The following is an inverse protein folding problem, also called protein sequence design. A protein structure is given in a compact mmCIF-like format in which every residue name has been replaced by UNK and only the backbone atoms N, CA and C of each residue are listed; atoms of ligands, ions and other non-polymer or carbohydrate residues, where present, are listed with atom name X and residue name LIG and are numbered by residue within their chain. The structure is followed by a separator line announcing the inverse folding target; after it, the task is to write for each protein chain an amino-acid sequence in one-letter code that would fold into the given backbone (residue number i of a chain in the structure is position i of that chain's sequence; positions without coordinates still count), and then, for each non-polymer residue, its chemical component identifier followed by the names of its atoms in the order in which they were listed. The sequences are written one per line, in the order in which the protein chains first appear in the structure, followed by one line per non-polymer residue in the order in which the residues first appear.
data_IF_368755764495
#
_entry.id   IF_368755764495
#
_cell.length_a   1.000
_cell.length_b   1.000
_cell.length_c   1.000
_cell.angle_alpha   90.00
_cell.angle_beta   90.00
_cell.angle_gamma   90.00
#
_symmetry.space_group_name_H-M   'P 1'
#
loop_
_entity.id
_entity.type
_entity.pdbx_description
1 polymer ?
#
# COMPACT_ATOMS: atom_id res chain seq x y z
N UNK A 1 0.22 1.23 16.38
CA UNK A 1 1.56 1.99 17.56
C UNK A 1 2.90 1.23 17.27
N UNK A 2 3.06 -0.04 17.88
CA UNK A 2 4.25 -0.89 17.39
C UNK A 2 4.34 -1.26 16.23
N UNK A 3 3.99 -1.49 15.33
CA UNK A 3 4.71 -1.27 13.89
C UNK A 3 4.96 -0.04 13.49
N UNK A 4 4.81 0.99 14.01
CA UNK A 4 5.40 2.38 13.49
C UNK A 4 7.10 2.29 14.17
N UNK A 5 6.66 2.02 15.38
CA UNK A 5 7.78 1.73 16.31
C UNK A 5 9.19 1.60 15.85
N UNK A 6 9.02 -0.26 15.48
CA UNK A 6 9.56 -1.30 14.68
C UNK A 6 9.19 -1.28 13.32
N UNK A 7 9.57 -0.90 12.19
CA UNK A 7 8.58 -0.80 11.04
C UNK A 7 9.45 -2.20 9.91
N UNK A 8 10.35 -2.54 10.28
CA UNK A 8 10.89 -3.96 9.51
C UNK A 8 11.15 -5.40 9.94
N UNK A 9 11.48 -5.20 11.28
CA UNK A 9 11.28 -6.44 11.35
C UNK A 9 10.27 -7.01 12.23
N UNK A 10 9.60 -7.98 11.34
CA UNK A 10 8.58 -8.50 11.81
C UNK A 10 8.54 -9.90 10.99
N UNK A 11 8.04 -11.18 11.78
CA UNK A 11 7.79 -12.41 10.78
C UNK A 11 5.79 -12.43 10.58
N UNK A 12 5.88 -13.28 9.58
CA UNK A 12 4.45 -14.19 9.06
C UNK A 12 4.11 -14.79 10.02
N UNK A 13 3.24 -15.00 10.66
CA UNK A 13 2.40 -15.19 11.93
C UNK A 13 1.12 -16.11 11.56
N UNK A 14 0.65 -15.24 10.67
CA UNK A 14 -1.11 -15.45 10.38
C UNK A 14 -1.38 -16.88 9.46
N UNK A 15 -1.76 -17.59 9.57
CA UNK A 15 -2.08 -18.81 8.55
C UNK A 15 -3.78 -19.19 9.16
N UNK A 16 -4.13 -19.76 8.03
CA UNK A 16 -5.65 -19.96 7.93
C UNK A 16 -6.23 -20.93 9.52
N UNK A 17 -5.69 -22.14 9.62
CA UNK A 17 -5.69 -22.94 10.82
C UNK A 17 -4.95 -22.43 11.77
N UNK A 18 -4.57 -21.58 12.02
CA UNK A 18 -4.53 -20.50 13.53
C UNK A 18 -5.16 -19.50 13.51
N UNK A 19 -5.95 -19.07 12.44
CA UNK A 19 -7.33 -18.01 12.63
C UNK A 19 -8.49 -18.86 13.12
N UNK A 20 -8.53 -20.19 12.53
CA UNK A 20 -10.05 -20.88 13.00
C UNK A 20 -9.60 -21.19 14.81
N UNK A 21 -8.43 -21.65 14.83
CA UNK A 21 -8.16 -21.91 16.53
C UNK A 21 -8.38 -20.10 17.22
N UNK A 22 -7.63 -19.36 16.85
CA UNK A 22 -8.00 -17.69 17.45
C UNK A 22 -9.66 -17.58 17.21
N UNK A 23 -10.65 -17.61 16.35
CA UNK A 23 -12.13 -17.48 15.96
C UNK A 23 -12.46 -18.47 17.30
N UNK A 24 -11.92 -19.85 17.78
CA UNK A 24 -12.84 -20.89 18.50
C UNK A 24 -12.42 -20.19 19.64
N UNK A 25 -11.13 -19.52 20.44
CA UNK A 25 -11.10 -18.44 21.68
C UNK A 25 -11.82 -17.49 21.60
N UNK A 26 -11.99 -16.49 20.91
CA UNK A 26 -12.86 -15.53 20.58
C UNK A 26 -14.43 -15.90 20.88
N UNK A 27 -14.96 -17.10 20.14
CA UNK A 27 -16.20 -17.19 20.78
C UNK A 27 -16.62 -18.28 21.61
N UNK A 28 -15.35 -18.59 22.55
CA UNK A 28 -15.90 -19.35 23.47
C UNK A 28 -15.42 -18.92 24.81
N UNK A 29 -14.53 -17.67 24.99
CA UNK A 29 -14.04 -16.66 25.31
C UNK A 29 -13.62 -18.02 27.11
N UNK A 30 -12.62 -18.77 27.07
CA UNK A 30 -12.11 -19.48 27.86
C UNK A 30 -11.75 -19.05 29.18
N UNK A 31 -10.70 -17.82 29.03
CA UNK A 31 -10.46 -17.13 29.94
C UNK A 31 -11.64 -16.11 30.37
N UNK A 32 -12.31 -15.94 30.62
CA UNK A 32 -13.44 -15.09 30.40
C UNK A 32 -13.17 -13.51 30.46
N UNK A 33 -12.46 -13.28 29.57
CA UNK A 33 -11.71 -11.62 29.77
C UNK A 33 -12.89 -10.88 29.10
N UNK A 34 -12.58 -9.53 29.21
CA UNK A 34 -13.14 -8.41 28.65
C UNK A 34 -12.64 -8.31 27.34
N UNK A 35 -13.70 -7.73 26.81
CA UNK A 35 -13.63 -7.40 25.26
C UNK A 35 -12.75 -6.50 24.32
N UNK A 36 -12.02 -6.10 25.19
CA UNK A 36 -10.61 -5.45 24.81
C UNK A 36 -9.30 -6.57 24.73
N UNK A 37 -9.62 -6.72 25.96
CA UNK A 37 -8.27 -8.41 26.19
C UNK A 37 -8.59 -9.34 25.31
N UNK A 38 -9.59 -9.63 25.22
CA UNK A 38 -10.03 -11.58 24.31
C UNK A 38 -9.41 -10.01 23.07
N UNK A 39 -9.79 -9.34 22.50
CA UNK A 39 -9.80 -8.96 20.81
C UNK A 39 -8.19 -8.57 21.40
N UNK A 40 -6.91 -8.35 21.71
CA UNK A 40 -5.78 -8.16 22.10
C UNK A 40 -5.22 -9.60 21.30
N UNK A 41 -5.94 -10.55 22.89
CA UNK A 41 -5.03 -12.42 22.68
C UNK A 41 -5.51 -12.78 21.62
N UNK A 42 -6.75 -12.86 20.97
CA UNK A 42 -7.08 -13.23 19.48
C UNK A 42 -6.36 -12.32 18.07
N UNK A 43 -5.91 -11.41 18.49
CA UNK A 43 -4.85 -10.66 17.62
C UNK A 43 -6.22 -9.99 16.57
N UNK A 44 -7.41 -9.63 17.36
CA UNK A 44 -8.66 -9.04 16.01
C UNK A 44 -9.23 -9.83 15.41
N UNK A 45 -9.38 -11.22 15.57
CA UNK A 45 -9.83 -12.38 14.72
C UNK A 45 -11.54 -12.68 15.42
N UNK A 46 -12.22 -11.60 14.96
CA UNK A 46 -13.81 -11.86 15.42
C UNK A 46 -14.61 -12.55 14.41
N UNK A 47 -14.20 -12.99 13.95
CA UNK A 47 -15.43 -14.05 12.61
C UNK A 47 -14.76 -14.93 12.71
N UNK A 48 -15.42 -16.31 12.39
CA UNK A 48 -14.85 -17.03 11.56
C UNK A 48 -14.14 -17.14 10.44
N UNK A 49 -13.00 -17.75 9.77
CA UNK A 49 -12.05 -17.72 8.57
C UNK A 49 -13.16 -19.18 7.73
N UNK A 50 -13.53 -18.22 6.77
CA UNK A 50 -14.11 -19.20 5.95
C UNK A 50 -13.87 -19.86 4.62
N UNK A 51 -12.82 -19.31 3.78
CA UNK A 51 -11.88 -19.69 3.11
C UNK A 51 -10.87 -19.87 3.01
N UNK A 52 -9.71 -20.79 3.03
CA UNK A 52 -8.17 -20.10 3.18
C UNK A 52 -7.50 -19.31 1.88
N UNK A 53 -6.79 -18.87 2.36
CA UNK A 53 -5.79 -17.79 1.59
C UNK A 53 -4.15 -17.81 2.23
N UNK A 54 -3.72 -17.68 0.95
CA UNK A 54 -1.90 -17.89 1.53
C UNK A 54 -1.53 -16.72 1.72
N UNK A 55 -0.77 -16.42 2.87
CA UNK A 55 -0.24 -15.20 3.44
C UNK A 55 0.64 -14.56 3.12
N UNK A 56 0.04 -14.11 1.69
CA UNK A 56 0.91 -13.06 0.58
C UNK A 56 0.62 -11.60 0.77
N UNK A 57 1.45 -10.85 -0.26
CA UNK A 57 0.68 -9.36 -0.71
C UNK A 57 0.26 -9.16 -2.26
N UNK A 58 -1.18 -8.55 -2.10
CA UNK A 58 -1.20 -8.00 -3.25
C UNK A 58 -0.36 -7.10 -3.83
N UNK A 59 0.32 -6.63 -5.15
CA UNK A 59 1.07 -5.86 -5.60
C UNK A 59 0.53 -4.92 -6.02
N UNK A 60 -1.09 -5.05 -6.89
CA UNK A 60 -1.72 -3.96 -7.36
C UNK A 60 -2.47 -2.72 -6.32
N UNK A 61 -3.13 -3.81 -5.30
CA UNK A 61 -3.62 -2.99 -3.82
C UNK A 61 -2.47 -2.32 -3.44
N UNK A 62 -1.16 -3.03 -3.39
CA UNK A 62 0.07 -2.26 -2.36
C UNK A 62 0.65 -1.00 -3.66
N UNK A 63 0.86 -0.82 -4.45
CA UNK A 63 1.33 0.08 -5.44
C UNK A 63 0.19 1.56 -5.21
N UNK A 64 -0.95 1.08 -5.30
CA UNK A 64 -1.99 2.07 -5.09
C UNK A 64 -2.26 2.31 -3.43
N UNK A 65 -2.08 1.68 -2.62
CA UNK A 65 -2.19 1.86 -1.31
C UNK A 65 -0.93 3.16 -0.84
N UNK A 66 0.28 2.20 -1.03
CA UNK A 66 1.48 3.80 -1.41
C UNK A 66 1.67 4.56 -1.91
N UNK A 67 1.23 4.77 -3.36
CA UNK A 67 1.10 5.57 -4.16
C UNK A 67 -0.24 6.77 -3.68
N UNK A 68 -1.11 6.19 -2.72
CA UNK A 68 -2.19 6.99 -1.83
C UNK A 68 -1.44 7.72 -0.29
N UNK A 69 0.06 6.87 -0.24
CA UNK A 69 0.05 7.29 1.48
C UNK A 69 1.64 8.62 0.80
N UNK A 70 2.21 8.08 -0.85
CA UNK A 70 2.90 9.25 -0.88
C UNK A 70 2.36 10.65 -1.10
N UNK A 71 1.07 10.27 -2.21
CA UNK A 71 0.42 11.59 -2.40
C UNK A 71 -0.04 12.71 -1.26
N UNK A 72 -0.27 12.15 0.10
CA UNK A 72 -0.47 12.47 1.31
C UNK A 72 0.96 13.46 1.53
N UNK A 73 1.69 12.83 1.83
CA UNK A 73 3.01 12.96 2.05
C UNK A 73 3.59 14.42 1.23
N UNK A 74 3.75 14.20 -0.34
CA UNK A 74 3.42 15.53 -0.96
C UNK A 74 2.52 16.62 -0.72
N UNK A 75 1.03 16.34 -0.22
CA UNK A 75 0.19 17.58 0.20
C UNK A 75 1.07 17.94 1.88
N UNK A 76 1.41 17.15 2.52
CA UNK A 76 2.12 18.04 3.98
C UNK A 76 2.94 18.54 3.81
N UNK A 77 4.07 18.08 2.63
CA UNK A 77 5.09 18.75 2.54
C UNK A 77 5.05 19.87 1.90
N UNK A 78 4.21 20.29 1.00
CA UNK A 78 3.78 21.87 0.48
C UNK A 78 3.08 22.50 1.24
N UNK A 79 2.39 21.65 2.19
CA UNK A 79 1.66 22.82 3.74
C UNK A 79 2.75 22.78 5.23
N UNK A 80 4.19 22.00 4.45
CA UNK A 80 5.26 22.38 5.81
C UNK A 80 4.61 21.69 7.26
N UNK A 81 3.41 20.77 7.42
CA UNK A 81 2.75 20.49 8.34
C UNK A 81 3.90 19.62 9.40
N UNK A 82 5.25 19.54 9.19
CA UNK A 82 5.78 19.48 10.27
C UNK A 82 6.31 20.35 11.54
N UNK A 83 6.22 21.79 10.70
CA UNK A 83 6.23 22.92 11.76
C UNK A 83 4.46 23.32 12.04
N UNK A 84 3.55 22.86 11.45
CA UNK A 84 2.22 23.48 12.24
C UNK A 84 1.31 21.92 11.82
N UNK A 85 1.47 21.79 13.10
CA UNK A 85 0.50 20.21 13.30
C UNK A 85 -0.66 20.16 13.22
N UNK A 86 -1.49 20.87 13.19
CA UNK A 86 -2.99 21.19 12.84
C UNK A 86 -3.69 21.82 12.27
N UNK A 87 -3.06 21.86 10.57
CA UNK A 87 -3.62 22.74 9.80
C UNK A 87 -5.43 22.73 9.36
N UNK A 88 -5.67 23.53 9.01
CA UNK A 88 -7.34 23.22 8.95
C UNK A 88 -8.06 22.86 7.67
N UNK A 89 -9.16 22.14 7.74
CA UNK A 89 -9.69 22.02 6.00
C UNK A 89 -9.40 22.83 5.10
N UNK A 90 -9.19 23.95 5.18
CA UNK A 90 -9.00 24.66 3.81
C UNK A 90 -7.94 24.92 3.75
N UNK A 91 -6.77 25.02 4.49
CA UNK A 91 -5.64 24.77 4.06
C UNK A 91 -5.18 23.39 3.64
N UNK A 92 -5.63 22.23 4.01
CA UNK A 92 -5.51 21.18 3.53
C UNK A 92 -5.74 20.59 1.94
N UNK A 93 -7.14 21.63 1.59
CA UNK A 93 -7.82 21.83 0.58
C UNK A 93 -7.16 22.71 -0.25
N UNK A 94 -6.37 23.73 0.21
CA UNK A 94 -5.55 24.62 -0.62
C UNK A 94 -4.27 23.56 -1.44
N UNK A 95 -3.68 23.17 -0.65
CA UNK A 95 -2.27 22.27 -0.55
C UNK A 95 -2.63 20.91 -1.95
N UNK A 96 -3.89 20.23 -1.49
CA UNK A 96 -4.21 19.57 -2.43
C UNK A 96 -4.47 20.07 -3.89
N UNK A 97 -5.30 21.09 -4.23
CA UNK A 97 -5.53 22.10 -5.59
C UNK A 97 -4.14 21.87 -5.92
N UNK A 98 -2.98 22.91 -5.20
CA UNK A 98 -1.67 23.41 -5.33
C UNK A 98 -1.15 22.24 -6.08
N UNK A 99 -0.86 21.05 -5.42
CA UNK A 99 0.02 19.63 -5.85
C UNK A 99 -0.83 18.68 -7.10
N UNK A 100 -2.53 18.71 -7.22
CA UNK A 100 -3.11 18.47 -8.48
C UNK A 100 -3.19 19.50 -9.62
N UNK A 101 -2.84 20.74 -9.17
CA UNK A 101 -2.58 21.94 -10.58
C UNK A 101 -1.13 21.65 -10.77
N UNK A 102 0.24 21.42 -10.20
CA UNK A 102 1.60 20.84 -10.68
C UNK A 102 1.65 19.72 -10.90
N UNK A 103 0.90 18.63 -10.88
CA UNK A 103 0.67 17.13 -11.29
C UNK A 103 0.23 17.33 -12.67
N UNK A 104 -0.86 18.27 -12.80
CA UNK A 104 -1.52 18.82 -14.11
C UNK A 104 -0.55 18.76 -15.14
N UNK A 105 0.28 20.24 -14.49
CA UNK A 105 0.83 21.11 -15.67
C UNK A 105 2.72 19.99 -16.13
N UNK A 106 3.27 19.79 -15.29
CA UNK A 106 4.02 18.87 -15.23
C UNK A 106 3.99 17.50 -15.52
N UNK A 107 3.14 16.63 -14.92
CA UNK A 107 3.15 15.57 -15.16
C UNK A 107 1.78 14.98 -16.02
N UNK A 108 0.78 15.93 -16.45
CA UNK A 108 -0.01 15.78 -17.22
C UNK A 108 -1.07 14.67 -16.57
N UNK A 109 -1.23 14.62 -15.18
CA UNK A 109 -2.09 13.35 -14.95
C UNK A 109 -3.55 14.91 -14.41
N UNK A 110 -4.55 14.30 -14.55
CA UNK A 110 -5.72 14.91 -13.79
C UNK A 110 -6.04 14.37 -12.82
N UNK A 111 -6.29 15.22 -12.21
CA UNK A 111 -6.58 14.82 -10.51
C UNK A 111 -7.98 12.87 -10.36
N UNK A 112 -7.98 12.57 -9.64
CA UNK A 112 -8.83 11.77 -9.41
C UNK A 112 -9.29 11.66 -8.33
N UNK A 113 -10.77 11.20 -8.23
CA UNK A 113 -11.09 10.78 -7.04
C UNK A 113 -10.89 9.86 -5.91
N UNK A 114 -10.33 8.46 -6.57
CA UNK A 114 -10.05 7.36 -6.01
C UNK A 114 -8.34 7.03 -6.89
N UNK A 115 -7.76 7.11 -6.08
CA UNK A 115 -5.88 6.84 -6.81
C UNK A 115 -6.57 5.01 -7.33
N UNK A 116 -5.87 5.04 -8.27
CA UNK A 116 -6.26 4.01 -9.39
C UNK A 116 -4.44 3.54 -9.91
N UNK A 117 -4.20 2.13 -10.43
CA UNK A 117 -2.88 1.82 -10.71
C UNK A 117 -2.20 2.24 -11.75
N UNK A 118 -3.17 3.30 -12.62
CA UNK A 118 -2.49 3.77 -14.20
C UNK A 118 -1.64 5.36 -13.31
N UNK A 119 -2.67 6.12 -12.46
CA UNK A 119 -2.62 6.91 -11.87
C UNK A 119 -1.03 7.10 -11.01
N UNK A 120 -1.19 5.52 -9.97
CA UNK A 120 0.04 5.33 -9.07
C UNK A 120 0.98 5.03 -9.42
N UNK A 121 1.23 3.96 -11.00
CA UNK A 121 2.56 4.22 -11.62
C UNK A 121 3.24 5.40 -11.90
N UNK A 122 2.20 6.61 -12.69
CA UNK A 122 2.67 7.90 -12.87
C UNK A 122 3.43 8.59 -12.17
N UNK A 123 2.54 8.66 -10.58
CA UNK A 123 3.25 9.26 -9.88
C UNK A 123 4.03 8.71 -9.04
N UNK A 124 4.41 7.78 -9.11
CA UNK A 124 5.51 7.08 -8.19
C UNK A 124 7.11 6.65 -9.06
N UNK A 125 7.42 8.09 -9.34
CA UNK A 125 8.77 8.21 -10.67
C UNK A 125 9.46 9.68 -9.76
N UNK A 126 10.67 9.08 -10.12
CA UNK A 126 11.49 10.50 -9.94
C UNK A 126 11.22 11.82 -10.92
N UNK A 127 10.41 11.98 -12.07
CA UNK A 127 10.24 12.85 -12.41
C UNK A 127 9.13 13.61 -11.54
N UNK A 128 8.09 12.98 -11.07
CA UNK A 128 7.01 13.20 -10.60
C UNK A 128 7.22 14.29 -9.23
N UNK A 129 8.24 13.38 -8.34
CA UNK A 129 8.68 14.17 -7.11
C UNK A 129 9.99 14.98 -7.36
N UNK A 130 10.00 15.55 -8.50
CA UNK A 130 10.86 17.13 -8.50
C UNK A 130 9.87 18.00 -8.90
N UNK A 131 8.60 16.97 -9.92
CA UNK A 131 8.37 18.63 -9.96
C UNK A 131 6.87 19.18 -8.80
N UNK A 132 7.25 17.99 -7.72
CA UNK A 132 6.43 18.30 -6.03
C UNK A 132 7.63 19.07 -5.66
N UNK A 133 8.56 18.48 -5.59
CA UNK A 133 9.91 19.89 -4.87
C UNK A 133 9.85 21.34 -5.29
N UNK A 134 8.87 21.17 -7.07
CA UNK A 134 8.80 23.07 -6.97
C UNK A 134 8.38 23.69 -6.25
N UNK A 135 7.16 23.21 -5.24
CA UNK A 135 6.38 23.52 -4.64
C UNK A 135 6.64 23.58 -2.91
N UNK A 136 7.95 22.31 -2.48
CA UNK A 136 8.04 22.09 -1.03
C UNK A 136 9.08 23.69 -1.08
N UNK A 137 9.39 24.37 0.22
CA UNK A 137 9.91 25.69 0.60
C UNK A 137 11.41 25.23 0.29
N UNK A 138 11.73 24.70 1.43
CA UNK A 138 13.19 23.95 2.02
C UNK A 138 14.16 22.96 1.25
N UNK A 139 15.42 23.44 0.49
CA UNK A 139 15.64 22.13 -0.28
C UNK A 139 16.29 20.72 0.89
N UNK A 140 16.26 20.55 1.95
CA UNK A 140 16.14 19.56 2.94
C UNK A 140 15.34 18.80 2.95
N UNK A 141 14.26 19.27 3.16
CA UNK A 141 12.50 18.45 2.48
C UNK A 141 12.35 17.91 1.12
N UNK A 142 13.30 18.88 0.25
CA UNK A 142 13.57 18.47 -0.99
C UNK A 142 13.96 16.72 -1.52
N UNK A 143 15.30 17.48 -0.72
CA UNK A 143 16.32 16.06 -0.82
C UNK A 143 15.68 14.57 0.21
N UNK A 144 15.07 15.03 1.05
CA UNK A 144 14.38 14.07 1.91
C UNK A 144 13.12 13.34 0.62
N UNK A 145 12.30 13.76 0.44
CA UNK A 145 11.65 13.38 -0.72
C UNK A 145 12.43 12.79 -1.66
N UNK A 146 13.01 13.38 -2.55
CA UNK A 146 13.89 12.32 -3.36
C UNK A 146 14.24 11.03 -3.08
N UNK A 147 14.99 11.18 -1.65
CA UNK A 147 15.51 9.76 -1.11
C UNK A 147 14.50 8.96 -0.75
N UNK A 148 13.20 9.36 -0.20
CA UNK A 148 12.38 8.77 -0.18
C UNK A 148 12.01 7.67 -1.01
N UNK A 149 11.89 8.57 -2.25
CA UNK A 149 11.41 8.29 -3.77
C UNK A 149 12.32 7.10 -4.42
N UNK A 150 13.82 7.91 -4.25
CA UNK A 150 14.39 6.50 -4.64
C UNK A 150 14.99 5.29 -4.04
N UNK A 151 14.69 5.15 -2.28
CA UNK A 151 14.72 3.83 -2.34
C UNK A 151 13.50 3.06 -2.70
N UNK A 152 12.25 4.28 -2.49
CA UNK A 152 11.14 3.06 -2.98
C UNK A 152 11.09 2.74 -4.16
N UNK A 153 11.67 3.19 -4.93
CA UNK A 153 12.06 2.87 -6.86
C UNK A 153 12.74 1.53 -6.85
N UNK A 154 14.18 1.69 -5.93
CA UNK A 154 14.76 0.66 -5.96
C UNK A 154 14.18 -0.95 -5.11
N UNK A 155 13.31 -0.69 -4.25
CA UNK A 155 12.22 -2.05 -3.37
C UNK A 155 11.19 -1.92 -4.68
N UNK A 156 10.67 -1.21 -5.30
CA UNK A 156 9.38 -1.64 -5.87
C UNK A 156 9.00 -2.64 -7.09
N UNK A 157 10.26 -2.75 -7.93
CA UNK A 157 10.72 -4.32 -8.51
C UNK A 157 10.69 -5.26 -7.75
N UNK A 158 11.13 -5.69 -6.65
CA UNK A 158 11.00 -6.62 -5.94
C UNK A 158 9.61 -7.00 -5.58
N UNK A 159 8.24 -6.47 -5.90
CA UNK A 159 7.06 -7.05 -4.99
C UNK A 159 6.56 -7.00 -6.60
N UNK A 160 6.79 -6.54 -7.39
CA UNK A 160 6.26 -6.31 -9.14
C UNK A 160 6.86 -7.19 -9.98
N UNK A 161 8.07 -7.41 -10.47
CA UNK A 161 8.20 -8.44 -11.36
C UNK A 161 7.75 -9.60 -10.97
N UNK A 162 7.90 -10.85 -12.19
CA UNK A 162 7.30 -11.73 -12.13
C UNK A 162 8.18 -12.52 -11.55
N UNK A 163 9.41 -12.37 -11.63
CA UNK A 163 10.54 -13.56 -11.31
C UNK A 163 11.89 -12.65 -10.77
N UNK A 164 11.26 -11.96 -9.24
CA UNK A 164 12.29 -10.57 -8.75
C UNK A 164 14.14 -11.33 -9.11
N UNK A 165 14.33 -12.64 -8.52
CA UNK A 165 15.53 -13.43 -8.81
C UNK A 165 16.42 -13.49 -10.34
N UNK A 166 15.79 -13.53 -11.58
CA UNK A 166 16.28 -13.09 -12.22
C UNK A 166 15.91 -11.53 -13.12
N UNK A 167 15.07 -10.79 -12.65
CA UNK A 167 14.47 -9.64 -13.34
C UNK A 167 15.44 -8.21 -12.43
N UNK A 168 15.23 -8.78 -11.02
CA UNK A 168 15.93 -7.61 -10.05
C UNK A 168 16.83 -8.24 -9.35
N UNK A 169 18.03 -8.78 -9.26
CA UNK A 169 18.47 -9.69 -8.18
C UNK A 169 19.61 -8.77 -6.96
N UNK A 170 20.16 -7.94 -8.14
CA UNK A 170 20.57 -6.69 -7.12
C UNK A 170 19.36 -6.04 -5.92
N UNK A 171 18.60 -5.86 -6.39
CA UNK A 171 17.38 -5.15 -5.29
C UNK A 171 16.58 -5.67 -4.98
N UNK A 172 16.75 -7.28 -5.02
CA UNK A 172 16.32 -8.40 -3.83
C UNK A 172 16.96 -8.27 -3.10
N UNK A 173 18.38 -8.49 -3.13
CA UNK A 173 19.63 -8.45 -2.26
C UNK A 173 19.74 -7.79 -1.49
N UNK A 174 19.20 -6.61 -1.79
CA UNK A 174 19.39 -5.08 -0.98
C UNK A 174 18.57 -4.84 -0.63
N UNK A 175 17.11 -5.39 -0.44
CA UNK A 175 15.67 -5.12 -0.01
C UNK A 175 15.86 -5.15 1.12
N UNK A 176 16.08 -5.73 2.32
CA UNK A 176 16.53 -5.38 3.50
C UNK A 176 17.20 -4.32 4.24
N UNK A 177 18.04 -4.45 3.50
CA UNK A 177 18.87 -2.88 3.92
C UNK A 177 18.31 -1.69 3.52
N UNK A 178 17.37 -1.78 2.09
CA UNK A 178 17.04 -0.42 1.55
C UNK A 178 15.40 -0.23 2.25
N UNK A 179 14.79 -1.22 3.07
CA UNK A 179 13.35 -1.35 3.80
C UNK A 179 14.12 -0.81 5.05
N UNK A 180 15.44 -1.32 5.89
CA UNK A 180 15.52 -0.69 6.82
C UNK A 180 16.10 1.52 6.89
N UNK A 181 16.56 1.43 5.97
CA UNK A 181 16.62 2.94 5.16
C UNK A 181 15.95 3.76 5.17
N UNK A 182 14.47 2.72 4.59
CA UNK A 182 13.43 3.75 4.04
C UNK A 182 12.70 3.86 5.43
N UNK A 183 12.84 2.95 6.48
CA UNK A 183 12.35 3.29 7.74
C UNK A 183 12.85 4.32 8.49
N UNK A 184 13.93 4.35 8.76
CA UNK A 184 14.88 5.36 9.41
C UNK A 184 14.56 7.00 8.95
N UNK A 185 14.56 7.12 7.86
CA UNK A 185 13.56 8.14 7.21
C UNK A 185 12.41 8.42 7.52
N UNK A 186 11.38 7.56 7.93
CA UNK A 186 10.46 8.17 7.87
C UNK A 186 10.31 8.36 9.56
N UNK A 187 10.42 7.51 10.63
CA UNK A 187 10.60 7.38 11.92
C UNK A 187 12.01 8.84 12.32
N UNK A 188 12.64 9.74 11.15
CA UNK A 188 13.32 10.77 11.69
C UNK A 188 12.44 11.64 10.82
N UNK A 189 12.89 12.23 9.34
CA UNK A 189 12.28 13.33 8.91
C UNK A 189 10.69 13.07 8.32
N UNK A 190 10.16 12.08 8.14
CA UNK A 190 8.82 12.59 8.29
C UNK A 190 7.81 11.74 9.73
N UNK A 191 8.94 11.77 10.95
CA UNK A 191 8.50 11.31 12.47
C UNK A 191 6.88 11.93 12.54
N UNK A 192 6.50 13.26 12.18
CA UNK A 192 5.67 14.00 12.59
C UNK A 192 4.05 13.17 11.71
N UNK A 193 4.11 12.74 11.16
CA UNK A 193 3.34 11.75 10.44
C UNK A 193 3.58 10.18 10.46
N UNK A 194 4.51 9.70 11.14
CA UNK A 194 4.16 8.23 11.38
C UNK A 194 4.97 7.93 13.05
N UNK A 195 4.79 8.99 14.37
CA UNK A 195 4.23 8.64 14.97
C UNK A 195 3.16 8.37 15.57
N UNK A 196 3.22 6.46 15.66
CA UNK A 196 2.37 6.20 16.31
C UNK A 196 1.27 5.11 15.42
N UNK A 197 1.56 5.38 14.30
CA UNK A 197 0.58 5.19 13.29
C UNK A 197 1.44 4.54 11.66
N UNK A 198 0.77 3.80 10.91
CA UNK A 198 1.53 3.31 9.27
C UNK A 198 0.23 2.68 8.47
N UNK A 199 0.18 2.57 7.60
CA UNK A 199 -0.75 2.18 6.44
C UNK A 199 -0.38 0.56 6.55
N UNK A 200 -1.14 -0.09 6.70
CA UNK A 200 -1.47 -1.53 6.22
C UNK A 200 -0.38 -1.78 5.34
N UNK A 201 -0.41 -1.17 4.13
CA UNK A 201 0.15 -1.52 2.98
C UNK A 201 1.57 -0.77 2.73
N UNK A 202 1.99 -0.24 3.41
CA UNK A 202 3.84 0.40 3.83
C UNK A 202 4.49 -0.39 4.82
N UNK A 203 3.79 -0.78 5.93
CA UNK A 203 3.84 -2.08 6.67
C UNK A 203 4.46 -3.45 6.26
N UNK A 204 3.69 -3.86 5.35
CA UNK A 204 3.76 -4.95 4.75
C UNK A 204 5.09 -5.44 4.01
N UNK A 205 4.63 -3.68 3.19
CA UNK A 205 6.33 -3.47 1.96
C UNK A 205 7.36 -3.35 2.74
N UNK A 206 7.58 -2.84 3.74
CA UNK A 206 9.13 -2.81 4.64
C UNK A 206 8.99 -4.14 5.56
N UNK A 207 8.19 -4.82 6.02
CA UNK A 207 8.75 -6.03 6.66
C UNK A 207 8.12 -7.17 6.16
N UNK A 208 7.63 -7.57 5.12
CA UNK A 208 7.59 -8.94 4.36
C UNK A 208 8.07 -9.28 3.79
N UNK A 209 8.31 -8.38 2.54
CA UNK A 209 7.98 -8.00 1.00
C UNK A 209 9.62 -9.42 0.94
N UNK A 210 10.59 -9.84 2.00
CA UNK A 210 11.70 -10.40 2.18
C UNK A 210 11.09 -12.08 2.13
N UNK A 211 10.65 -12.24 3.17
CA UNK A 211 9.74 -13.40 3.25
C UNK A 211 9.17 -14.26 2.60
N UNK A 212 8.06 -13.26 2.49
CA UNK A 212 7.28 -13.44 0.89
C UNK A 212 7.99 -14.18 -0.32
N UNK A 213 9.24 -13.27 -0.42
CA UNK A 213 9.84 -13.77 -1.69
C UNK A 213 10.75 -15.07 -1.74
N UNK A 214 10.95 -15.03 -0.67
CA UNK A 214 12.14 -16.10 -0.19
C UNK A 214 10.98 -17.78 -0.09
N UNK A 215 9.85 -17.46 0.16
CA UNK A 215 8.78 -18.66 0.50
C UNK A 215 8.39 -19.36 -1.00
N UNK A 216 7.61 -17.78 -1.72
CA UNK A 216 7.00 -17.76 -2.83
C UNK A 216 7.60 -17.97 -4.29
N UNK A 217 8.86 -17.09 -4.16
CA UNK A 217 9.32 -16.66 -5.61
C UNK A 217 8.92 -15.49 -6.15
N UNK A 218 8.13 -15.35 -5.95
CA UNK A 218 7.68 -14.20 -6.31
C UNK A 218 5.94 -13.23 -5.67
N UNK A 219 6.41 -12.15 -5.83
CA UNK A 219 4.85 -11.30 -5.32
C UNK A 219 3.44 -10.95 -6.84
N UNK A 220 4.63 -10.34 -7.87
CA UNK A 220 4.20 -9.84 -8.94
C UNK A 220 3.10 -11.04 -9.67
N UNK A 221 3.84 -11.95 -9.61
CA UNK A 221 3.18 -13.10 -10.59
C UNK A 221 2.17 -13.20 -9.52
N UNK A 222 1.58 -13.50 -8.82
CA UNK A 222 0.14 -13.39 -7.56
C UNK A 222 -0.24 -12.35 -6.89
N UNK A 223 -0.33 -11.01 -8.19
CA UNK A 223 -1.18 -9.86 -8.55
C UNK A 223 -2.79 -10.13 -8.53
N UNK A 224 -3.42 -9.44 -8.12
CA UNK A 224 -4.58 -9.14 -7.74
C UNK A 224 -5.20 -8.61 -9.93
N UNK A 225 -4.17 -8.18 -10.77
CA UNK A 225 -4.13 -7.14 -11.90
C UNK A 225 -4.45 -8.11 -13.00
N UNK A 226 -4.37 -9.41 -12.93
CA UNK A 226 -5.61 -9.72 -13.92
C UNK A 226 -6.76 -10.38 -13.66
N UNK A 227 -7.43 -10.69 -12.50
CA UNK A 227 -9.00 -10.66 -11.99
C UNK A 227 -9.32 -9.03 -12.06
N UNK A 228 -8.48 -7.95 -11.57
CA UNK A 228 -9.06 -6.46 -12.36
C UNK A 228 -9.12 -6.23 -13.14
N UNK A 229 -7.90 -6.52 -14.03
CA UNK A 229 -8.54 -6.62 -15.31
C UNK A 229 -9.83 -7.63 -16.13
N UNK A 230 -10.14 -8.83 -15.73
CA UNK A 230 -11.30 -9.28 -16.04
C UNK A 230 -12.45 -8.69 -15.64
N UNK A 231 -12.65 -7.72 -14.95
CA UNK A 231 -13.85 -6.70 -14.42
C UNK A 231 -14.23 -6.01 -15.83
N UNK A 232 -13.06 -5.89 -16.28
CA UNK A 232 -13.42 -4.49 -17.63
C UNK A 232 -13.95 -5.67 -18.65
N UNK A 233 -13.38 -7.32 -18.69
CA UNK A 233 -13.91 -8.14 -19.97
C UNK A 233 -15.37 -8.21 -19.20
N UNK A 234 -15.88 -8.37 -18.24
CA UNK A 234 -17.10 -8.52 -17.60
C UNK A 234 -18.05 -7.73 -18.05
N UNK A 235 -17.88 -6.38 -17.84
CA UNK A 235 -18.41 -5.32 -18.01
C UNK A 235 -18.99 -4.93 -19.83
N UNK A 236 -18.04 -5.83 -20.02
CA UNK A 236 -18.36 -5.68 -21.83
C UNK A 236 -19.44 -6.47 -22.00
N UNK A 237 -18.84 -7.92 -21.83
CA UNK A 237 -19.42 -9.46 -22.37
C UNK A 237 -21.05 -9.28 -21.68
N UNK A 238 -20.98 -8.60 -20.58
CA UNK A 238 -22.51 -8.32 -19.86
C UNK A 238 -23.53 -7.48 -21.07
N UNK A 239 -22.51 -6.42 -21.01
CA UNK A 239 -23.18 -5.59 -22.25
C UNK A 239 -23.57 -5.88 -23.59
N UNK A 240 -22.39 -6.24 -23.97
CA UNK A 240 -22.40 -6.15 -25.91
C UNK A 240 -22.42 -7.94 -25.92
N UNK A 241 -22.48 -9.12 -25.23
CA UNK A 241 -22.48 -10.71 -25.75
C UNK A 241 -23.18 -11.38 -24.54
N UNK A 242 -24.00 -10.87 -24.30
CA UNK A 242 -24.87 -11.79 -23.11
C UNK A 242 -26.37 -11.34 -23.38
N UNK A 243 -27.60 -12.28 -23.59
CA UNK A 243 -29.02 -12.09 -23.57
C UNK A 243 -29.07 -10.90 -21.90
N UNK A 244 -29.61 -9.20 -22.29
CA UNK A 244 -30.28 -8.79 -21.30
C UNK A 244 -31.65 -8.81 -20.08
N UNK A 245 -31.24 -10.30 -20.28
CA UNK A 245 -32.49 -10.96 -18.51
C UNK A 245 -31.61 -11.60 -17.64
N UNK A 246 -31.83 -11.05 -16.48
CA UNK A 246 -31.73 -11.94 -15.04
C UNK A 246 -31.35 -13.14 -15.32
N UNK A 247 -32.41 -13.85 -15.88
CA UNK A 247 -32.49 -14.81 -15.87
C UNK A 247 -31.05 -16.40 -17.23
N UNK A 248 -30.22 -15.30 -17.47
CA UNK A 248 -29.65 -15.75 -18.25
C UNK A 248 -28.09 -14.69 -18.53
N UNK A 249 -27.93 -13.58 -17.81
CA UNK A 249 -27.03 -12.94 -18.36
C UNK A 249 -25.66 -13.19 -17.79
N UNK A 250 -25.85 -14.19 -16.71
CA UNK A 250 -24.55 -14.76 -16.00
C UNK A 250 -24.34 -15.73 -17.10
N UNK A 251 -24.98 -16.29 -17.22
CA UNK A 251 -24.76 -18.03 -17.46
C UNK A 251 -23.86 -17.63 -19.41
N UNK A 252 -24.38 -16.39 -19.64
CA UNK A 252 -23.72 -15.97 -21.32
C UNK A 252 -22.65 -15.62 -20.77
N UNK A 253 -22.04 -14.82 -19.89
CA UNK A 253 -21.20 -14.24 -19.58
C UNK A 253 -20.23 -15.09 -19.11
N UNK A 254 -20.36 -15.98 -18.12
CA UNK A 254 -19.42 -16.86 -18.07
C UNK A 254 -19.23 -18.34 -18.95
N UNK A 255 -19.83 -18.42 -20.29
CA UNK A 255 -19.64 -18.90 -21.39
C UNK A 255 -18.34 -18.35 -22.03
#
# INVERSE_FOLDING_TARGET
AEAAQNMVLHSITRSHEENLERYEIWRTNPFSESADELRDRVKGISAKPFLETQPTLDALHCDIGNATEFYKIFQDEIGEVYQKVSPSREERRSWRAALDKQLRKKMKLKPVMRMNGNYARRLMTLEAVEAVCELVPTEERREALRELMRLYLQMKPVWRATCPAKECPDQLCRYSFNSQRFADLLSTTFKYRYNGKITNYLHKTLAHVPEIIERDGSIGAWASEGNESANKLFRRFRKMNARQSKAFELEDVLK
#
